data_IF_111507170078
#
_entry.id   IF_111507170078
#
_cell.length_a   1.000
_cell.length_b   1.000
_cell.length_c   1.000
_cell.angle_alpha   90.00
_cell.angle_beta   90.00
_cell.angle_gamma   90.00
#
_symmetry.space_group_name_H-M   'P 1'
#
loop_
_entity.id
_entity.type
_entity.pdbx_description
1 polymer ?
#
# COMPACT_ATOMS: atom_id res chain seq x y z
N UNK A 1 0.55 14.96 15.65
CA UNK A 1 -0.36 13.82 15.79
C UNK A 1 -0.95 13.42 13.95
N UNK A 2 -1.35 14.43 12.95
CA UNK A 2 -1.03 14.15 11.67
C UNK A 2 -0.07 13.42 11.11
N UNK A 3 0.92 13.90 10.97
CA UNK A 3 2.00 13.35 10.25
C UNK A 3 2.22 12.00 10.80
N UNK A 4 2.22 11.79 11.84
CA UNK A 4 2.49 10.41 12.26
C UNK A 4 1.18 9.41 12.11
N UNK A 5 -0.03 9.32 11.93
CA UNK A 5 -0.82 9.05 11.31
C UNK A 5 -0.98 8.43 10.15
N UNK A 6 -0.25 9.58 8.89
CA UNK A 6 -0.18 8.99 7.68
C UNK A 6 0.97 8.08 6.93
N UNK A 7 2.14 8.78 8.21
CA UNK A 7 3.04 7.63 8.27
C UNK A 7 2.59 6.66 8.61
N UNK A 8 2.51 6.14 9.18
CA UNK A 8 1.72 4.57 9.35
C UNK A 8 0.91 4.18 8.54
N UNK A 9 0.00 5.15 8.14
CA UNK A 9 -0.50 4.40 6.86
C UNK A 9 0.22 4.40 5.27
N UNK A 10 1.07 4.68 5.71
CA UNK A 10 1.88 4.12 4.39
C UNK A 10 2.92 2.77 4.58
N UNK A 11 3.12 2.84 6.04
CA UNK A 11 3.48 1.91 6.33
C UNK A 11 2.99 0.29 6.06
N UNK A 12 1.42 0.67 6.60
CA UNK A 12 0.41 -0.47 6.45
C UNK A 12 -0.36 -0.82 4.89
N UNK A 13 0.35 0.17 4.48
CA UNK A 13 0.03 0.40 2.78
C UNK A 13 1.32 -0.78 2.11
N UNK A 14 2.32 -0.74 2.94
CA UNK A 14 3.50 -1.60 2.18
C UNK A 14 3.62 -2.87 3.05
N UNK A 15 2.68 -2.61 3.94
CA UNK A 15 2.39 -4.16 4.40
C UNK A 15 1.40 -5.38 3.99
N UNK A 16 0.51 -4.41 3.21
CA UNK A 16 -0.80 -5.16 2.24
C UNK A 16 -0.02 -5.41 1.09
N UNK A 17 0.99 -5.04 -0.20
CA UNK A 17 1.45 -4.88 -0.77
C UNK A 17 2.53 -6.32 -0.83
N UNK A 18 3.15 -6.30 0.38
CA UNK A 18 4.02 -7.78 0.61
C UNK A 18 3.36 -9.02 0.62
N UNK A 19 2.39 -8.78 1.57
CA UNK A 19 0.91 -9.63 1.94
C UNK A 19 0.68 -10.35 0.34
N UNK A 20 0.08 -9.24 -0.41
CA UNK A 20 -0.41 -9.37 -1.64
C UNK A 20 0.40 -10.45 -2.76
N UNK A 21 1.43 -9.50 -3.09
CA UNK A 21 2.41 -10.15 -3.40
C UNK A 21 2.69 -11.60 -3.08
N UNK A 22 3.18 -11.87 -1.81
CA UNK A 22 3.38 -13.28 -1.42
C UNK A 22 2.26 -14.45 -1.77
N UNK A 23 1.40 -13.82 -1.62
CA UNK A 23 0.19 -14.40 -1.73
C UNK A 23 -0.26 -15.35 -3.00
N UNK A 24 -0.11 -13.72 -4.08
CA UNK A 24 -0.03 -13.91 -4.85
C UNK A 24 1.01 -14.94 -5.68
N UNK A 25 1.93 -14.58 -5.72
CA UNK A 25 3.54 -15.75 -6.08
C UNK A 25 3.17 -16.96 -5.89
N UNK A 26 2.53 -17.01 -4.41
CA UNK A 26 2.24 -18.54 -3.94
C UNK A 26 1.20 -19.39 -4.66
N UNK A 27 0.24 -18.56 -4.95
CA UNK A 27 -0.73 -19.03 -6.34
C UNK A 27 -0.76 -19.00 -7.49
N UNK A 28 0.30 -18.37 -7.81
CA UNK A 28 0.72 -18.04 -9.00
C UNK A 28 -0.12 -17.00 -9.80
N UNK A 29 -1.22 -16.12 -8.61
CA UNK A 29 -2.15 -15.74 -9.80
C UNK A 29 -1.93 -13.57 -9.73
N UNK A 30 -1.61 -13.88 -11.23
CA UNK A 30 -1.07 -12.47 -11.64
C UNK A 30 -2.11 -11.42 -11.31
N UNK A 31 -3.73 -11.69 -11.15
CA UNK A 31 -4.72 -10.84 -10.57
C UNK A 31 -4.38 -10.05 -9.15
N UNK A 32 -4.36 -11.15 -8.49
CA UNK A 32 -3.83 -10.70 -7.29
C UNK A 32 -3.13 -9.56 -6.94
N UNK A 33 -1.70 -9.95 -7.55
CA UNK A 33 -0.66 -8.93 -7.43
C UNK A 33 -0.81 -7.69 -7.68
N UNK A 34 -1.57 -7.75 -8.93
CA UNK A 34 -1.73 -6.37 -9.36
C UNK A 34 -2.87 -5.67 -8.53
N UNK A 35 -4.10 -6.31 -8.25
CA UNK A 35 -4.96 -6.12 -7.20
C UNK A 35 -4.16 -5.27 -6.24
N UNK A 36 -3.78 -6.59 -5.35
CA UNK A 36 -2.50 -5.71 -4.22
C UNK A 36 -1.68 -4.40 -5.00
N UNK A 37 -1.01 -4.69 -5.48
CA UNK A 37 -0.47 -3.45 -6.00
C UNK A 37 -1.09 -1.80 -6.50
N UNK A 38 -2.33 -2.19 -7.01
CA UNK A 38 -3.01 -0.82 -7.22
C UNK A 38 -3.76 -0.22 -6.21
N UNK A 39 -4.23 -1.07 -4.65
CA UNK A 39 -4.73 -0.89 -3.53
C UNK A 39 -3.58 0.04 -2.90
N UNK A 40 -2.87 -0.83 -2.82
CA UNK A 40 -1.76 -0.24 -2.01
C UNK A 40 -0.62 1.11 -2.49
N UNK A 41 -0.71 1.30 -4.03
CA UNK A 41 -0.19 2.14 -4.37
C UNK A 41 -1.06 3.64 -4.40
N UNK A 42 -2.27 2.86 -4.47
CA UNK A 42 -3.76 4.32 -4.24
C UNK A 42 -3.61 4.85 -2.53
N UNK A 43 -3.46 3.92 -1.93
CA UNK A 43 -3.32 4.43 -0.43
C UNK A 43 -2.28 4.89 0.03
N UNK A 44 -0.52 4.70 -0.33
CA UNK A 44 0.27 5.29 -0.02
C UNK A 44 0.54 6.88 -1.57
N UNK A 45 -0.06 6.50 -2.15
CA UNK A 45 -0.44 8.31 -2.89
C UNK A 45 -0.90 8.82 -2.03
N UNK A 46 -2.28 8.48 -1.90
CA UNK A 46 -3.11 9.48 -1.07
C UNK A 46 -2.45 9.97 0.18
N UNK A 47 -1.77 8.96 1.04
CA UNK A 47 -1.01 9.48 2.39
C UNK A 47 -0.05 10.19 2.20
N UNK A 48 0.65 10.12 1.17
CA UNK A 48 1.32 10.81 0.50
C UNK A 48 1.48 12.20 0.60
N UNK A 49 0.20 12.55 -0.58
CA UNK A 49 -0.11 13.74 -1.11
C UNK A 49 -0.72 14.86 0.29
N UNK A 50 -1.41 13.72 0.92
CA UNK A 50 -1.91 14.74 2.45
C UNK A 50 -0.89 14.84 3.20
N UNK A 51 0.53 14.14 2.67
CA UNK A 51 1.99 14.40 4.08
C UNK A 51 3.16 16.13 3.27
N UNK A 52 2.66 15.76 1.99
CA UNK A 52 3.22 16.62 0.94
C UNK A 52 2.61 18.13 0.79
N UNK A 53 1.33 17.96 0.95
CA UNK A 53 0.41 19.48 1.28
C UNK A 53 1.30 20.05 3.04
N UNK A 54 2.13 20.79 2.45
CA UNK A 54 2.89 21.42 3.31
C UNK A 54 2.65 22.58 3.34
#
# INVERSE_FOLDING_TARGET
MRYILLRSLQILSLVILFSGLVWGIRDNNVALELNSLIISSLIFYFSNSLLGKK
#
